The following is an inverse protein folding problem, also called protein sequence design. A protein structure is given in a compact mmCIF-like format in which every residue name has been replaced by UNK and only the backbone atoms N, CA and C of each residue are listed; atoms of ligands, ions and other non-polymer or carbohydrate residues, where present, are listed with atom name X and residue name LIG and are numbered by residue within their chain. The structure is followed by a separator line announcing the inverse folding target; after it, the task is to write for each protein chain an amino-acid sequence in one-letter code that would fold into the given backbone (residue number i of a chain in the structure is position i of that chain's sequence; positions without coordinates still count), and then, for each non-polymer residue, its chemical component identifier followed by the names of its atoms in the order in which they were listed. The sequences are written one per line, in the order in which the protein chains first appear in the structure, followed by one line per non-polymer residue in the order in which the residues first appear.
data_IF_870770476523
#
_entry.id   IF_870770476523
#
_cell.length_a   1.000
_cell.length_b   1.000
_cell.length_c   1.000
_cell.angle_alpha   90.00
_cell.angle_beta   90.00
_cell.angle_gamma   90.00
#
_symmetry.space_group_name_H-M   'P 1'
#
loop_
_entity.id
_entity.type
_entity.pdbx_description
1 polymer ?
#
# COMPACT_ATOMS: atom_id res chain seq x y z
N UNK A 1 -55.38 -21.37 75.99
CA UNK A 1 -57.00 -22.11 76.26
C UNK A 1 -56.96 -22.61 75.27
N UNK A 2 -57.27 -24.36 75.99
CA UNK A 2 -58.11 -25.76 75.46
C UNK A 2 -57.83 -25.84 73.94
N UNK A 3 -57.67 -26.87 73.62
CA UNK A 3 -57.70 -28.24 74.56
C UNK A 3 -58.19 -29.11 73.26
N UNK A 4 -56.91 -30.58 73.23
CA UNK A 4 -57.52 -31.88 72.97
C UNK A 4 -58.71 -32.31 72.14
N UNK A 5 -58.45 -33.41 71.45
CA UNK A 5 -58.43 -34.94 71.61
C UNK A 5 -58.08 -35.18 70.35
N UNK A 6 -57.44 -35.96 69.77
CA UNK A 6 -57.06 -38.02 70.39
C UNK A 6 -58.26 -38.62 69.87
N UNK A 7 -57.87 -39.86 69.32
CA UNK A 7 -58.23 -41.06 68.52
C UNK A 7 -58.06 -41.83 67.35
N UNK A 8 -56.88 -42.30 66.86
CA UNK A 8 -57.11 -43.59 67.54
C UNK A 8 -57.24 -44.58 66.00
N UNK A 9 -56.50 -45.60 65.51
CA UNK A 9 -56.64 -46.72 65.24
C UNK A 9 -55.88 -47.25 64.13
N UNK A 10 -55.15 -48.36 64.42
CA UNK A 10 -54.40 -49.28 63.47
C UNK A 10 -54.17 -49.14 62.15
N UNK A 11 -53.18 -49.81 62.19
CA UNK A 11 -51.63 -50.15 61.46
C UNK A 11 -52.27 -50.92 60.09
N UNK A 12 -51.91 -50.98 59.09
CA UNK A 12 -51.57 -51.63 57.79
C UNK A 12 -50.51 -51.26 56.97
N UNK A 13 -49.10 -52.10 56.78
CA UNK A 13 -48.05 -52.27 55.89
C UNK A 13 -48.68 -52.45 54.49
N UNK A 14 -48.51 -51.52 53.15
CA UNK A 14 -48.43 -52.38 52.54
C UNK A 14 -46.67 -52.56 51.38
N UNK A 15 -46.07 -53.43 50.77
CA UNK A 15 -45.09 -53.59 50.54
C UNK A 15 -43.84 -52.39 49.58
N UNK A 16 -43.25 -52.69 49.82
CA UNK A 16 -42.02 -52.06 49.43
C UNK A 16 -42.29 -52.48 47.35
N UNK A 17 -42.32 -51.22 46.94
CA UNK A 17 -42.09 -51.41 45.54
C UNK A 17 -40.73 -50.93 45.00
N UNK A 18 -39.93 -51.89 44.43
CA UNK A 18 -38.21 -51.23 43.86
C UNK A 18 -38.55 -50.05 42.86
N UNK A 19 -37.45 -49.22 43.50
CA UNK A 19 -37.43 -48.25 42.16
C UNK A 19 -36.51 -48.43 41.20
N UNK A 20 -36.73 -48.45 39.95
CA UNK A 20 -36.06 -48.60 38.87
C UNK A 20 -34.75 -48.31 38.70
N UNK A 21 -33.61 -49.47 38.58
CA UNK A 21 -32.21 -48.73 38.25
C UNK A 21 -32.04 -47.88 37.75
N UNK A 22 -31.53 -46.45 37.63
CA UNK A 22 -30.85 -45.20 37.49
C UNK A 22 -29.49 -45.86 36.27
N UNK A 23 -30.05 -45.78 34.71
CA UNK A 23 -28.96 -46.00 33.63
C UNK A 23 -27.96 -44.74 34.18
N UNK A 24 -26.71 -45.39 33.68
CA UNK A 24 -25.36 -44.20 33.61
C UNK A 24 -25.52 -43.47 32.46
N UNK A 25 -25.81 -42.57 33.19
CA UNK A 25 -25.64 -40.65 32.68
C UNK A 25 -24.39 -41.27 31.56
N UNK A 26 -24.39 -41.01 30.60
CA UNK A 26 -23.13 -40.79 29.54
C UNK A 26 -22.45 -39.54 29.86
N UNK A 27 -21.31 -39.34 29.38
CA UNK A 27 -20.86 -38.13 30.04
C UNK A 27 -21.14 -37.22 28.54
N UNK A 28 -21.79 -35.58 29.02
CA UNK A 28 -21.99 -34.94 28.14
C UNK A 28 -20.55 -34.66 27.09
N UNK A 29 -20.88 -34.63 26.17
CA UNK A 29 -19.51 -34.46 25.37
C UNK A 29 -19.56 -33.04 25.30
N UNK A 30 -18.45 -32.32 26.10
CA UNK A 30 -17.86 -31.40 25.95
C UNK A 30 -17.58 -30.90 24.35
N UNK A 31 -18.96 -29.34 24.13
CA UNK A 31 -18.01 -28.80 22.75
C UNK A 31 -17.26 -28.60 22.18
N UNK A 32 -16.67 -29.48 21.17
CA UNK A 32 -15.18 -29.01 20.52
C UNK A 32 -15.05 -27.68 20.64
N UNK A 33 -14.26 -27.10 20.95
CA UNK A 33 -14.16 -25.55 20.93
C UNK A 33 -13.70 -25.19 19.08
N UNK A 34 -14.45 -24.55 19.31
CA UNK A 34 -14.67 -24.21 17.28
C UNK A 34 -12.94 -23.93 17.30
N UNK A 35 -12.62 -24.18 16.00
CA UNK A 35 -11.13 -24.34 15.76
C UNK A 35 -10.98 -22.73 15.80
N UNK A 36 -10.03 -21.69 15.62
CA UNK A 36 -9.57 -20.41 15.12
C UNK A 36 -9.50 -20.42 13.76
N UNK A 37 -10.24 -20.06 12.79
CA UNK A 37 -9.83 -20.14 11.50
C UNK A 37 -8.57 -19.26 10.94
N UNK A 38 -8.28 -18.32 12.10
CA UNK A 38 -6.40 -18.48 11.71
C UNK A 38 -5.67 -19.71 12.26
N UNK A 39 -5.80 -20.28 12.66
CA UNK A 39 -4.98 -21.36 13.50
C UNK A 39 -4.75 -22.35 12.23
N UNK A 40 -5.94 -22.72 11.33
CA UNK A 40 -6.26 -23.42 10.21
C UNK A 40 -5.65 -22.47 9.41
N UNK A 41 -5.78 -21.73 9.12
CA UNK A 41 -5.30 -20.65 7.90
C UNK A 41 -3.48 -20.74 8.25
N UNK A 42 -3.05 -20.96 9.34
CA UNK A 42 -1.48 -20.79 9.46
C UNK A 42 -1.05 -21.76 9.45
N UNK A 43 -1.60 -22.84 9.52
CA UNK A 43 -1.39 -24.39 9.54
C UNK A 43 -1.47 -24.70 7.67
N UNK A 44 -2.45 -24.68 7.24
CA UNK A 44 -2.65 -24.67 5.66
C UNK A 44 -1.22 -23.83 5.09
N UNK A 45 -0.93 -22.52 5.55
CA UNK A 45 -0.40 -22.16 4.79
C UNK A 45 1.32 -22.99 5.07
N UNK A 46 1.46 -23.12 5.95
CA UNK A 46 2.50 -23.60 6.53
C UNK A 46 2.89 -25.16 6.14
N UNK A 47 1.93 -25.99 5.62
CA UNK A 47 1.72 -27.17 4.61
C UNK A 47 2.31 -27.01 2.95
N UNK A 48 1.78 -25.71 2.67
CA UNK A 48 2.66 -24.92 1.55
C UNK A 48 4.04 -24.53 1.39
N UNK A 49 4.32 -23.85 2.52
CA UNK A 49 5.73 -24.10 2.74
C UNK A 49 6.80 -22.87 1.91
N UNK A 50 6.02 -22.23 1.18
CA UNK A 50 6.68 -21.35 0.62
C UNK A 50 5.92 -19.72 0.09
N UNK A 51 6.16 -18.78 -0.03
CA UNK A 51 5.31 -17.91 -0.78
C UNK A 51 6.46 -16.98 -1.54
N UNK A 52 6.21 -16.61 -2.73
CA UNK A 52 6.77 -15.52 -3.72
C UNK A 52 6.13 -14.10 -3.82
N UNK A 53 6.71 -13.01 -3.07
CA UNK A 53 6.26 -11.30 -3.49
C UNK A 53 6.87 -10.60 -4.61
N UNK A 54 6.27 -9.84 -5.39
CA UNK A 54 6.56 -8.93 -5.63
C UNK A 54 6.50 -7.41 -5.04
N UNK A 55 7.06 -6.78 -4.72
CA UNK A 55 7.43 -5.69 -4.29
C UNK A 55 7.66 -4.33 -4.93
N UNK A 56 7.29 -3.46 -4.30
CA UNK A 56 6.72 -1.96 -5.26
C UNK A 56 7.47 -0.74 -3.92
N UNK A 57 7.36 -1.13 -3.03
CA UNK A 57 7.79 -0.10 -2.20
C UNK A 57 9.23 -0.12 -2.15
N UNK A 58 10.03 0.51 -0.82
CA UNK A 58 11.53 0.76 -0.95
C UNK A 58 11.75 -0.86 -0.03
N UNK A 59 13.00 -0.77 -1.25
CA UNK A 59 13.50 -2.19 -0.67
C UNK A 59 13.99 -3.08 0.66
N UNK A 60 14.21 -2.32 1.58
CA UNK A 60 14.65 -2.02 2.59
C UNK A 60 13.75 -2.87 3.73
N UNK A 61 12.54 -1.61 3.31
CA UNK A 61 10.86 -2.21 3.69
C UNK A 61 10.60 -4.06 3.68
N UNK A 62 10.80 -3.47 1.81
CA UNK A 62 10.39 -4.79 1.89
C UNK A 62 10.65 -6.43 2.16
N UNK A 63 11.97 -5.92 2.12
CA UNK A 63 13.13 -7.36 2.67
C UNK A 63 12.57 -7.61 4.00
N UNK A 64 12.60 -6.15 4.87
CA UNK A 64 12.00 -6.76 6.45
C UNK A 64 10.92 -7.31 6.70
N UNK A 65 10.03 -6.98 6.05
CA UNK A 65 8.74 -7.37 6.02
C UNK A 65 8.82 -8.88 5.54
N UNK A 66 9.20 -9.09 4.24
CA UNK A 66 9.42 -10.50 3.91
C UNK A 66 10.09 -11.88 5.17
N UNK A 67 11.23 -11.31 5.44
CA UNK A 67 12.15 -11.71 6.59
C UNK A 67 11.15 -11.69 7.83
N UNK A 68 10.54 -10.69 8.21
CA UNK A 68 9.92 -11.00 9.56
C UNK A 68 9.05 -12.13 9.34
N UNK A 69 7.81 -12.24 7.88
CA UNK A 69 7.18 -12.74 7.86
C UNK A 69 7.52 -14.91 8.16
N UNK A 70 8.54 -14.96 7.04
CA UNK A 70 9.45 -16.06 7.28
C UNK A 70 9.91 -16.52 8.71
N UNK A 71 10.27 -15.41 9.52
CA UNK A 71 10.78 -15.62 11.00
C UNK A 71 9.30 -15.85 12.09
N UNK A 72 7.93 -15.68 11.63
CA UNK A 72 7.43 -15.80 12.28
C UNK A 72 6.57 -17.33 12.05
N UNK A 73 6.27 -17.37 11.06
CA UNK A 73 5.78 -18.72 10.51
C UNK A 73 6.52 -19.92 9.90
N UNK A 74 7.67 -19.85 9.64
CA UNK A 74 8.78 -20.70 9.36
C UNK A 74 8.11 -21.00 7.68
N UNK A 75 7.81 -20.33 7.09
CA UNK A 75 7.21 -20.12 5.99
C UNK A 75 8.64 -19.70 4.89
N UNK A 76 9.12 -20.03 3.66
CA UNK A 76 10.21 -19.30 2.71
C UNK A 76 9.36 -18.58 2.31
N UNK A 77 10.18 -17.26 2.22
CA UNK A 77 9.93 -16.45 1.29
C UNK A 77 10.98 -15.69 0.36
N UNK A 78 10.36 -15.98 -1.17
CA UNK A 78 10.94 -15.39 -2.39
C UNK A 78 10.15 -13.99 -2.36
N UNK A 79 11.14 -12.90 -2.52
CA UNK A 79 11.04 -11.26 -3.42
C UNK A 79 11.38 -10.83 -4.36
N UNK A 80 11.42 -10.68 -5.14
CA UNK A 80 11.64 -9.25 -6.10
C UNK A 80 11.40 -8.01 -6.12
N UNK A 81 11.98 -7.02 -5.88
CA UNK A 81 11.73 -5.65 -5.88
C UNK A 81 11.41 -5.49 -7.50
N UNK A 82 10.01 -4.56 -7.66
CA UNK A 82 9.78 -4.39 -9.78
C UNK A 82 9.30 -3.09 -9.04
N UNK A 83 9.07 -1.74 -10.30
CA UNK A 83 8.31 -0.62 -10.01
C UNK A 83 6.53 -0.59 -10.43
N UNK A 84 5.67 0.10 -9.70
CA UNK A 84 4.18 -0.51 -9.82
C UNK A 84 4.23 -1.07 -11.40
N UNK A 85 4.51 0.21 -12.01
CA UNK A 85 3.72 -0.60 -13.47
C UNK A 85 4.32 -1.65 -13.99
N UNK A 86 5.89 -1.84 -13.80
CA UNK A 86 6.54 -3.17 -14.33
C UNK A 86 5.91 -4.65 -13.41
N UNK A 87 5.35 -4.47 -12.40
CA UNK A 87 4.67 -5.92 -11.71
C UNK A 87 3.36 -5.90 -12.59
N UNK A 88 2.30 -4.34 -13.09
CA UNK A 88 1.26 -4.71 -13.80
C UNK A 88 1.31 -5.63 -15.30
N UNK A 89 2.62 -4.81 -15.75
CA UNK A 89 2.64 -5.09 -17.03
C UNK A 89 3.10 -6.92 -16.92
N UNK A 90 3.94 -7.26 -16.01
CA UNK A 90 4.55 -8.59 -15.75
C UNK A 90 2.80 -9.37 -15.54
N UNK A 91 2.37 -8.91 -14.52
CA UNK A 91 1.01 -9.80 -14.47
C UNK A 91 -0.52 -9.90 -15.44
N UNK A 92 0.19 -8.82 -16.56
CA UNK A 92 -0.88 -9.11 -17.41
C UNK A 92 -0.41 -10.16 -18.48
N UNK A 93 0.89 -9.92 -19.24
CA UNK A 93 1.37 -11.00 -19.72
C UNK A 93 1.55 -12.50 -19.42
N UNK A 94 1.87 -12.58 -17.78
CA UNK A 94 1.33 -14.48 -17.07
C UNK A 94 -0.03 -14.35 -17.17
N UNK A 95 -0.99 -13.45 -17.37
CA UNK A 95 -2.37 -13.92 -17.76
C UNK A 95 -2.97 -15.13 -16.47
N UNK A 96 -3.32 -15.05 -15.73
CA UNK A 96 -3.42 -15.80 -14.43
C UNK A 96 -2.39 -17.30 -14.58
N UNK A 97 -1.58 -17.07 -14.87
CA UNK A 97 -0.54 -18.30 -14.62
C UNK A 97 0.74 -17.29 -13.78
N UNK A 98 0.62 -16.48 -12.65
CA UNK A 98 1.59 -15.73 -11.79
C UNK A 98 2.65 -16.45 -11.81
N UNK A 99 3.62 -15.75 -11.67
CA UNK A 99 5.17 -16.45 -11.08
C UNK A 99 5.44 -15.76 -9.64
N UNK A 100 4.70 -14.86 -9.10
CA UNK A 100 4.46 -14.58 -7.65
C UNK A 100 2.88 -14.77 -7.40
N UNK A 101 3.06 -14.89 -5.58
CA UNK A 101 1.53 -15.44 -4.90
C UNK A 101 0.71 -13.89 -4.61
N UNK A 102 1.85 -13.05 -4.33
CA UNK A 102 1.08 -11.69 -3.50
C UNK A 102 2.25 -10.27 -4.14
N UNK A 103 1.50 -9.17 -4.12
CA UNK A 103 2.16 -8.19 -4.71
C UNK A 103 2.03 -7.03 -3.24
N UNK A 104 3.24 -6.42 -2.84
CA UNK A 104 3.04 -5.42 -1.28
C UNK A 104 3.85 -3.89 -2.04
N UNK A 105 3.11 -3.22 -1.63
CA UNK A 105 2.91 -1.40 -1.91
C UNK A 105 3.14 -0.96 -3.32
N UNK A 106 3.20 -0.14 -3.43
CA UNK A 106 3.47 0.84 -4.69
C UNK A 106 1.85 1.12 -4.80
N UNK A 107 1.64 2.01 -5.95
CA UNK A 107 0.87 3.12 -5.73
C UNK A 107 -1.10 1.77 -6.41
N UNK A 108 -1.95 2.62 -5.94
CA UNK A 108 -3.22 1.33 -6.22
C UNK A 108 -4.06 1.80 -7.24
N UNK A 109 -3.35 2.35 -8.36
CA UNK A 109 -3.55 3.04 -9.67
C UNK A 109 -3.56 1.91 -10.70
N UNK A 110 -2.46 0.76 -10.69
CA UNK A 110 -2.42 -0.38 -10.74
C UNK A 110 -3.07 -1.79 -10.79
N UNK A 111 -2.96 -1.48 -9.08
CA UNK A 111 -4.40 -2.89 -8.77
C UNK A 111 -5.57 -2.75 -8.73
N UNK A 112 -6.21 -1.81 -9.25
CA UNK A 112 -7.59 -1.48 -10.01
C UNK A 112 -7.50 -1.83 -11.14
N UNK A 113 -6.69 -1.60 -12.20
CA UNK A 113 -6.55 -2.26 -13.27
C UNK A 113 -6.44 -3.60 -13.10
N UNK A 114 -5.88 -4.49 -12.66
CA UNK A 114 -5.54 -5.73 -12.27
C UNK A 114 -6.70 -6.49 -11.68
N UNK A 115 -7.58 -6.01 -10.66
CA UNK A 115 -8.54 -5.99 -10.21
C UNK A 115 -9.84 -6.03 -11.24
N UNK A 116 -9.68 -5.43 -12.26
CA UNK A 116 -11.18 -4.91 -13.09
C UNK A 116 -10.71 -6.26 -14.33
N UNK A 117 -9.55 -6.06 -14.89
CA UNK A 117 -9.19 -7.50 -15.51
C UNK A 117 -8.72 -8.44 -14.91
N UNK A 118 -9.91 -8.82 -13.52
CA UNK A 118 -9.98 -10.06 -12.79
C UNK A 118 -8.51 -11.29 -12.92
N UNK A 119 -7.27 -10.13 -12.60
CA UNK A 119 -6.15 -10.84 -12.10
C UNK A 119 -5.66 -10.59 -10.89
N UNK A 120 -6.83 -10.08 -9.99
CA UNK A 120 -6.31 -10.24 -8.51
C UNK A 120 -7.39 -11.12 -7.61
N UNK A 121 -7.41 -11.67 -6.85
CA UNK A 121 -8.30 -12.93 -6.52
C UNK A 121 -8.72 -11.98 -5.25
N UNK A 122 -10.14 -12.25 -4.81
CA UNK A 122 -10.48 -11.55 -3.83
C UNK A 122 -10.28 -12.32 -2.32
N UNK A 123 -10.20 -11.56 -1.06
CA UNK A 123 -10.15 -12.38 0.11
C UNK A 123 -10.43 -11.87 0.94
N UNK A 124 -11.76 -12.18 1.92
CA UNK A 124 -12.02 -11.28 3.22
C UNK A 124 -10.99 -11.40 4.31
N UNK A 125 -10.08 -10.09 4.14
CA UNK A 125 -9.52 -9.90 5.14
C UNK A 125 -9.67 -10.08 7.30
N UNK A 126 -9.81 -10.28 7.91
CA UNK A 126 -10.28 -10.23 9.00
C UNK A 126 -9.32 -8.85 9.42
N UNK A 127 -8.01 -8.67 9.53
CA UNK A 127 -7.53 -7.40 9.60
C UNK A 127 -8.06 -6.41 8.84
N UNK A 128 -8.21 -6.38 7.98
CA UNK A 128 -9.23 -5.11 7.27
C UNK A 128 -10.42 -4.33 7.89
N UNK A 129 -11.09 -5.00 9.16
CA UNK A 129 -11.85 -4.28 9.77
C UNK A 129 -10.75 -3.09 10.85
N UNK A 130 -9.64 -3.01 11.21
CA UNK A 130 -8.53 -2.20 11.67
C UNK A 130 -8.01 -0.87 10.60
N UNK A 131 -8.68 -1.25 9.32
CA UNK A 131 -8.65 0.12 7.96
C UNK A 131 -9.22 1.38 8.43
N UNK A 132 -8.51 2.72 8.72
CA UNK A 132 -9.33 3.90 9.17
C UNK A 132 -10.55 4.03 8.42
N UNK A 133 -10.40 3.70 6.89
CA UNK A 133 -11.68 3.89 5.76
C UNK A 133 -11.67 3.15 4.80
N UNK A 134 -12.69 2.92 4.04
CA UNK A 134 -13.13 1.74 3.16
C UNK A 134 -12.34 2.61 2.21
N UNK A 135 -11.91 3.59 1.90
CA UNK A 135 -11.04 4.24 0.83
C UNK A 135 -9.94 3.51 1.05
N UNK A 136 -9.67 2.79 1.58
CA UNK A 136 -8.19 1.67 1.50
C UNK A 136 -8.44 0.10 1.32
N UNK A 137 -9.56 0.21 0.86
CA UNK A 137 -9.44 -1.22 -0.06
C UNK A 137 -10.72 -1.47 -1.23
N UNK A 138 -10.18 -2.19 -2.24
CA UNK A 138 -11.36 -2.77 -2.85
C UNK A 138 -12.70 -3.19 -2.41
N UNK A 139 -13.93 -2.91 -3.11
CA UNK A 139 -15.08 -3.08 -2.27
C UNK A 139 -15.43 -4.69 -2.36
N UNK A 140 -14.80 -5.70 -3.58
CA UNK A 140 -14.93 -6.95 -3.18
C UNK A 140 -13.43 -7.73 -2.71
N UNK A 141 -12.74 -6.94 -2.00
CA UNK A 141 -11.76 -7.52 -1.08
C UNK A 141 -9.89 -7.65 -2.11
N UNK A 142 -10.28 -6.95 -2.93
CA UNK A 142 -8.97 -7.73 -4.36
C UNK A 142 -7.77 -7.27 -3.72
N UNK A 143 -7.73 -6.27 -3.01
CA UNK A 143 -6.31 -5.54 -2.27
C UNK A 143 -6.93 -4.56 -1.72
N UNK A 144 -5.98 -4.74 -0.62
CA UNK A 144 -6.12 -3.76 1.20
C UNK A 144 -4.82 -2.87 0.91
N UNK A 145 -4.85 -1.35 1.23
CA UNK A 145 -4.32 -0.64 1.63
C UNK A 145 -3.29 -0.50 2.90
N UNK A 146 -2.03 -0.23 2.76
CA UNK A 146 -1.23 -0.58 3.76
C UNK A 146 -0.74 1.07 4.83
N UNK A 147 -0.20 1.80 3.43
CA UNK A 147 0.29 3.27 3.97
C UNK A 147 -0.03 4.13 2.94
N UNK A 148 0.03 5.37 3.27
CA UNK A 148 -0.53 6.31 2.47
C UNK A 148 0.83 7.41 2.14
N UNK A 149 1.04 8.06 1.04
CA UNK A 149 2.08 8.72 0.86
C UNK A 149 1.60 10.22 -0.04
N UNK A 150 1.98 11.17 0.40
CA UNK A 150 2.48 12.74 0.19
C UNK A 150 2.96 12.69 -1.35
N UNK A 151 1.96 13.35 -2.43
CA UNK A 151 2.76 13.29 -3.58
C UNK A 151 3.76 14.69 -3.51
N UNK A 152 4.42 15.72 -3.66
CA UNK A 152 5.35 16.61 -3.75
C UNK A 152 6.61 16.88 -4.46
N UNK A 153 7.39 17.68 -3.96
CA UNK A 153 8.39 18.26 -4.46
C UNK A 153 9.37 18.24 -3.01
N UNK A 154 11.31 17.48 -3.65
CA UNK A 154 11.86 17.58 -2.88
C UNK A 154 12.90 18.73 -3.11
N UNK A 155 14.20 19.55 -2.79
CA UNK A 155 14.56 20.45 -3.43
C UNK A 155 16.10 20.32 -2.41
N UNK A 156 16.98 20.61 -3.37
CA UNK A 156 18.43 20.76 -3.25
C UNK A 156 18.39 21.55 -3.15
N UNK A 157 18.77 22.60 -1.58
CA UNK A 157 19.04 24.06 -1.07
C UNK A 157 20.17 24.24 -1.35
N UNK A 158 20.94 23.85 -1.42
CA UNK A 158 22.78 24.32 -1.63
C UNK A 158 22.38 24.44 -3.27
N UNK A 159 22.14 23.50 -4.10
CA UNK A 159 22.12 23.52 -5.40
C UNK A 159 21.11 25.25 -5.76
N UNK A 160 19.89 25.53 -5.43
CA UNK A 160 18.77 26.22 -5.37
C UNK A 160 19.59 27.27 -5.23
N UNK A 161 20.18 27.44 -3.94
CA UNK A 161 21.22 28.60 -3.81
C UNK A 161 22.63 29.19 -4.67
N UNK A 162 23.39 27.88 -4.91
CA UNK A 162 24.47 28.10 -5.59
C UNK A 162 23.83 28.92 -7.41
N UNK A 163 22.62 28.23 -7.32
CA UNK A 163 22.27 28.66 -9.16
C UNK A 163 21.35 30.40 -8.98
N UNK A 164 21.38 30.96 -7.26
CA UNK A 164 20.39 32.18 -7.38
C UNK A 164 18.89 32.07 -7.23
N UNK A 165 18.36 30.94 -7.04
CA UNK A 165 16.69 30.37 -7.46
C UNK A 165 16.19 30.10 -6.46
N UNK A 166 15.07 30.58 -5.94
CA UNK A 166 13.98 29.97 -5.46
C UNK A 166 13.76 28.81 -5.16
N UNK A 167 13.13 28.17 -4.21
CA UNK A 167 12.47 26.99 -4.17
C UNK A 167 10.80 27.13 -4.92
N UNK A 168 10.58 25.66 -5.77
CA UNK A 168 8.76 26.01 -6.33
C UNK A 168 8.06 25.66 -5.14
N UNK A 169 7.05 26.96 -4.82
CA UNK A 169 6.09 26.53 -3.93
C UNK A 169 4.98 26.02 -4.34
N UNK A 170 4.62 25.50 -5.76
CA UNK A 170 3.62 25.15 -6.33
C UNK A 170 4.20 24.88 -7.98
N UNK A 171 3.12 23.82 -8.15
CA UNK A 171 2.96 22.94 -9.33
C UNK A 171 3.29 24.10 -10.57
N UNK A 172 2.71 24.96 -10.61
CA UNK A 172 2.58 25.99 -11.63
C UNK A 172 4.55 27.10 -11.63
N UNK A 173 4.96 26.90 -10.16
CA UNK A 173 6.30 27.19 -10.27
C UNK A 173 7.29 26.60 -11.34
N UNK A 174 6.90 24.97 -11.69
CA UNK A 174 7.84 23.94 -11.81
C UNK A 174 7.94 24.35 -13.54
N UNK A 175 6.83 24.92 -14.42
CA UNK A 175 6.87 25.88 -14.87
C UNK A 175 8.14 26.30 -16.09
N UNK A 176 8.47 27.71 -14.82
CA UNK A 176 9.33 28.41 -14.77
C UNK A 176 10.38 28.17 -15.80
N UNK A 177 11.14 28.85 -16.83
CA UNK A 177 12.06 29.07 -17.60
C UNK A 177 13.50 28.83 -16.31
N UNK A 178 13.00 29.44 -15.74
CA UNK A 178 14.93 29.26 -14.58
C UNK A 178 14.99 27.71 -14.09
N UNK A 179 14.08 26.95 -14.35
CA UNK A 179 13.92 25.61 -13.52
C UNK A 179 14.51 24.32 -15.12
N UNK A 180 14.74 24.96 -16.11
CA UNK A 180 14.82 24.10 -17.16
C UNK A 180 16.35 23.20 -16.58
N UNK A 181 16.16 22.52 -17.52
CA UNK A 181 16.73 20.82 -16.76
C UNK A 181 17.20 20.82 -15.62
N UNK A 182 16.14 21.05 -14.56
CA UNK A 182 16.80 20.95 -13.47
C UNK A 182 16.04 20.09 -12.52
N UNK A 183 14.71 19.66 -13.12
CA UNK A 183 13.95 18.65 -12.55
C UNK A 183 13.48 17.22 -13.40
N UNK A 184 13.60 16.51 -11.74
CA UNK A 184 13.38 14.74 -12.61
C UNK A 184 12.11 14.87 -11.86
N UNK A 185 11.61 13.59 -12.67
CA UNK A 185 9.95 12.87 -12.43
C UNK A 185 10.89 11.51 -13.27
N UNK A 186 9.66 10.44 -12.42
CA UNK A 186 9.73 8.99 -12.51
C UNK A 186 9.16 8.66 -13.95
N UNK A 187 9.42 7.95 -14.76
CA UNK A 187 9.10 7.77 -16.09
C UNK A 187 7.45 7.06 -16.28
N UNK A 188 6.51 7.95 -16.98
CA UNK A 188 4.94 7.33 -16.81
C UNK A 188 4.64 6.06 -17.15
N UNK A 189 5.78 5.00 -18.19
CA UNK A 189 5.29 4.18 -18.48
C UNK A 189 5.78 3.09 -17.32
N UNK A 190 6.77 3.57 -16.33
CA UNK A 190 7.62 2.13 -15.52
C UNK A 190 7.08 2.42 -14.00
N UNK A 191 6.25 3.47 -13.92
CA UNK A 191 6.47 4.10 -12.06
C UNK A 191 4.73 4.46 -11.88
N UNK A 192 4.47 4.26 -11.11
CA UNK A 192 3.07 4.84 -10.27
C UNK A 192 2.97 5.61 -10.15
N UNK A 193 4.23 6.27 -9.36
CA UNK A 193 4.20 7.58 -8.57
C UNK A 193 4.42 8.92 -10.27
N UNK A 194 4.58 8.61 -11.45
CA UNK A 194 4.43 9.77 -12.87
C UNK A 194 3.03 9.04 -12.97
N UNK A 195 2.36 7.69 -13.07
CA UNK A 195 1.17 7.60 -13.32
C UNK A 195 0.05 8.48 -12.31
N UNK A 196 0.60 8.53 -11.35
CA UNK A 196 -0.19 9.42 -10.17
C UNK A 196 -0.26 10.73 -10.22
N UNK A 197 1.08 11.53 -10.59
CA UNK A 197 1.12 12.80 -11.39
C UNK A 197 0.90 12.88 -12.43
N UNK A 198 0.19 12.07 -13.56
CA UNK A 198 -0.84 12.22 -14.46
C UNK A 198 -1.81 12.60 -14.13
N UNK A 199 -2.03 11.72 -13.60
CA UNK A 199 -3.71 11.72 -12.84
C UNK A 199 -4.31 12.88 -11.77
N UNK A 200 -2.93 12.84 -11.41
CA UNK A 200 -3.22 14.53 -10.50
C UNK A 200 -3.43 16.05 -11.73
N UNK A 201 -2.56 16.31 -12.33
CA UNK A 201 -2.29 16.88 -13.29
C UNK A 201 -4.13 16.94 -14.05
N UNK A 202 -4.54 16.22 -14.50
CA UNK A 202 -5.84 15.86 -15.26
C UNK A 202 -7.05 16.60 -14.55
N UNK A 203 -6.83 15.60 -13.20
CA UNK A 203 -7.91 15.78 -12.35
C UNK A 203 -8.14 17.29 -11.72
N UNK A 204 -6.98 18.04 -11.39
CA UNK A 204 -6.63 19.39 -10.85
C UNK A 204 -6.75 20.47 -11.65
N UNK A 205 -6.76 20.23 -13.09
CA UNK A 205 -6.66 20.87 -14.31
C UNK A 205 -7.86 21.10 -15.17
N UNK A 206 -8.14 20.00 -15.37
CA UNK A 206 -9.40 19.36 -16.72
C UNK A 206 -7.90 18.54 -17.40
N UNK A 207 -9.29 18.08 -18.32
CA UNK A 207 -8.22 16.73 -19.16
C UNK A 207 -6.91 17.64 -19.71
N UNK A 208 -7.46 17.88 -20.97
CA UNK A 208 -6.79 18.75 -22.31
C UNK A 208 -5.39 20.10 -21.08
N UNK A 209 -6.13 20.83 -20.25
CA UNK A 209 -4.70 21.92 -19.72
C UNK A 209 -4.31 20.83 -18.56
N UNK A 210 -4.34 19.73 -18.33
CA UNK A 210 -3.43 18.74 -17.33
C UNK A 210 -2.31 18.10 -18.44
N UNK A 211 -3.07 17.56 -19.52
CA UNK A 211 -2.33 17.42 -20.47
C UNK A 211 -1.43 18.07 -21.11
N UNK A 212 -1.66 19.61 -21.07
CA UNK A 212 -1.07 20.60 -21.46
C UNK A 212 0.16 20.98 -20.45
N UNK A 213 -0.06 21.05 -19.21
CA UNK A 213 0.95 21.28 -18.24
C UNK A 213 1.99 20.09 -18.26
N UNK A 214 1.41 18.75 -18.36
CA UNK A 214 2.11 18.05 -18.26
C UNK A 214 3.73 18.34 -19.85
N UNK A 215 3.26 18.75 -20.86
CA UNK A 215 3.84 19.07 -21.97
C UNK A 215 4.80 19.94 -21.90
N UNK A 216 4.30 20.90 -20.99
CA UNK A 216 5.39 22.07 -21.10
C UNK A 216 6.16 21.70 -19.56
N UNK A 217 5.68 21.28 -18.57
CA UNK A 217 6.57 20.64 -17.98
C UNK A 217 7.95 19.91 -18.08
N UNK A 218 7.77 18.99 -18.96
CA UNK A 218 8.96 18.41 -20.13
C UNK A 218 10.23 19.04 -20.43
N UNK A 219 9.73 20.75 -20.61
CA UNK A 219 10.73 21.15 -21.09
C UNK A 219 11.68 21.40 -19.57
N UNK A 220 11.70 21.50 -18.58
CA UNK A 220 12.07 21.86 -17.08
C UNK A 220 12.92 20.35 -16.96
N UNK A 221 12.24 19.15 -17.39
CA UNK A 221 12.33 17.79 -17.24
C UNK A 221 14.00 17.57 -17.47
N UNK A 222 14.78 17.28 -16.60
CA UNK A 222 16.14 16.62 -17.34
C UNK A 222 16.21 15.12 -17.61
N UNK A 223 15.89 14.55 -16.31
CA UNK A 223 15.55 12.95 -16.30
C UNK A 223 14.40 12.62 -16.10
N UNK A 224 13.79 11.07 -16.24
CA UNK A 224 12.49 10.52 -15.86
C UNK A 224 13.00 9.19 -15.75
N UNK A 225 13.24 9.27 -14.51
CA UNK A 225 13.75 7.69 -13.68
C UNK A 225 13.23 6.94 -14.09
N UNK A 226 13.83 5.61 -13.86
CA UNK A 226 13.17 4.07 -13.99
C UNK A 226 11.92 4.16 -12.57
N UNK A 227 12.36 4.00 -11.40
CA UNK A 227 11.78 3.97 -9.90
C UNK A 227 10.91 5.28 -9.96
N UNK A 228 9.81 5.40 -8.94
CA UNK A 228 9.10 6.62 -8.83
C UNK A 228 10.03 7.30 -7.44
N UNK A 229 11.16 6.33 -6.55
CA UNK A 229 11.89 7.31 -5.89
C UNK A 229 13.16 7.53 -6.11
N UNK A 230 13.40 7.63 -7.69
CA UNK A 230 14.53 7.71 -8.41
C UNK A 230 15.31 9.19 -7.59
N UNK A 231 13.76 10.17 -8.07
CA UNK A 231 14.09 11.77 -8.27
C UNK A 231 15.41 11.68 -6.73
N UNK A 232 14.19 11.30 -5.39
CA UNK A 232 14.39 11.33 -4.17
C UNK A 232 16.19 11.06 -3.88
N UNK A 233 16.38 9.56 -4.33
CA UNK A 233 17.77 9.28 -4.15
C UNK A 233 18.61 10.23 -4.56
N UNK A 234 18.42 11.13 -5.67
CA UNK A 234 19.58 11.85 -6.49
C UNK A 234 19.60 13.47 -6.04
N UNK A 235 18.38 13.58 -5.00
CA UNK A 235 18.53 15.09 -5.13
C UNK A 235 19.35 15.49 -3.44
N UNK A 236 19.43 14.47 -2.84
CA UNK A 236 20.40 14.77 -1.30
C UNK A 236 22.58 14.77 -1.95
N UNK A 237 22.32 14.20 -2.86
CA UNK A 237 23.82 14.64 -3.94
C UNK A 237 23.89 15.32 -4.82
N UNK A 238 22.98 15.87 -5.04
CA UNK A 238 23.39 17.22 -5.86
C UNK A 238 22.94 16.90 -7.65
N UNK A 239 22.37 15.84 -8.05
CA UNK A 239 22.88 15.10 -9.12
C UNK A 239 20.81 15.80 -10.20
N UNK A 240 20.10 15.70 -8.81
CA UNK A 240 18.60 16.32 -9.09
C UNK A 240 18.38 17.48 -8.11
N UNK A 241 17.83 18.75 -8.44
CA UNK A 241 17.72 19.76 -8.45
C UNK A 241 16.55 20.01 -7.41
N UNK A 242 15.47 19.37 -8.01
CA UNK A 242 13.86 19.33 -8.31
C UNK A 242 13.67 18.13 -8.45
N UNK A 243 13.18 17.26 -7.38
CA UNK A 243 12.32 15.81 -7.45
C UNK A 243 11.26 16.22 -7.20
N UNK A 244 10.14 15.65 -8.53
CA UNK A 244 9.22 15.04 -7.66
C UNK A 244 8.49 13.57 -7.39
N UNK A 245 7.77 13.33 -7.02
CA UNK A 245 7.81 12.24 -5.80
C UNK A 245 7.19 12.04 -4.60
N UNK A 246 7.25 11.08 -3.81
CA UNK A 246 6.78 10.84 -2.26
C UNK A 246 7.46 11.62 -1.66
N UNK A 247 6.55 12.52 -0.54
CA UNK A 247 7.64 13.25 0.39
C UNK A 247 8.09 12.07 1.73
N UNK A 248 7.59 11.51 1.58
CA UNK A 248 8.34 10.15 2.87
C UNK A 248 9.89 9.69 2.28
N UNK A 249 9.77 9.20 0.91
CA UNK A 249 10.71 9.14 -0.06
C UNK A 249 12.35 10.56 0.39
N UNK A 250 11.87 11.74 0.73
CA UNK A 250 12.67 12.52 1.06
C UNK A 250 12.93 12.66 2.49
N UNK A 251 12.22 12.39 3.20
CA UNK A 251 12.31 11.98 4.75
C UNK A 251 13.20 11.34 4.81
N UNK A 252 13.24 10.23 4.13
CA UNK A 252 14.06 9.13 4.35
C UNK A 252 15.72 9.37 4.00
N UNK A 253 15.74 10.18 3.19
CA UNK A 253 17.57 11.19 2.69
C UNK A 253 17.31 12.10 3.94
N UNK A 254 16.95 12.54 4.24
CA UNK A 254 16.80 13.43 5.46
C UNK A 254 17.76 12.86 6.46
N UNK A 255 16.65 11.74 7.10
CA UNK A 255 17.13 11.22 8.35
C UNK A 255 18.27 10.18 8.35
N UNK A 256 18.15 9.44 7.59
CA UNK A 256 18.82 8.08 7.12
C UNK A 256 19.86 8.06 6.33
N UNK A 257 20.18 9.28 5.27
CA UNK A 257 20.83 9.25 4.44
C UNK A 257 21.94 10.66 5.18
N UNK A 258 21.44 11.39 6.20
CA UNK A 258 21.70 12.81 6.54
C UNK A 258 22.11 13.85 5.63
N UNK A 259 21.36 14.04 4.79
CA UNK A 259 21.12 15.04 3.59
C UNK A 259 20.59 16.05 4.39
N UNK A 260 21.12 17.14 4.66
CA UNK A 260 20.54 18.45 5.13
C UNK A 260 20.47 19.60 4.49
N UNK A 261 20.67 19.36 3.28
CA UNK A 261 20.68 20.16 2.21
C UNK A 261 19.21 19.62 1.52
N UNK A 262 18.09 19.11 2.17
CA UNK A 262 16.80 18.72 1.43
C UNK A 262 15.79 19.12 1.82
N UNK A 263 14.62 20.04 1.20
CA UNK A 263 13.72 20.66 1.96
C UNK A 263 12.64 19.94 1.53
N UNK A 264 11.43 19.74 1.73
CA UNK A 264 10.52 18.94 1.17
C UNK A 264 9.04 19.98 1.11
N UNK A 265 8.37 20.39 0.07
CA UNK A 265 7.35 21.12 -0.34
C UNK A 265 6.33 20.08 -0.89
N UNK A 266 5.22 20.61 -0.02
CA UNK A 266 3.89 20.47 -0.48
C UNK A 266 3.50 21.40 -1.55
N UNK A 267 2.79 21.38 -2.66
CA UNK A 267 2.41 22.13 -3.36
C UNK A 267 1.10 23.15 -2.50
N UNK A 268 1.29 24.54 -2.53
CA UNK A 268 0.06 25.55 -2.00
C UNK A 268 -1.36 25.31 -2.58
N UNK A 269 -1.22 25.05 -3.31
CA UNK A 269 -2.44 25.25 -4.68
C UNK A 269 -3.46 23.26 -4.50
N UNK A 270 -2.60 22.56 -3.63
CA UNK A 270 -3.22 21.38 -3.19
C UNK A 270 -2.18 20.27 -4.17
N UNK A 271 -2.05 19.44 -3.53
CA UNK A 271 -1.39 18.18 -4.54
C UNK A 271 -1.66 16.51 -3.70
N UNK A 272 -1.95 15.54 -4.71
CA UNK A 272 -2.94 14.22 -4.20
C UNK A 272 -1.41 13.24 -3.70
N UNK A 273 -2.52 12.20 -3.28
CA UNK A 273 -1.64 11.19 -2.59
C UNK A 273 -1.68 9.68 -2.94
N UNK A 274 -0.45 8.93 -2.61
CA UNK A 274 -0.95 7.80 -3.10
C UNK A 274 -1.26 6.35 -1.79
N UNK A 275 -1.98 6.02 -2.37
CA UNK A 275 -1.94 4.45 -1.41
C UNK A 275 -1.62 3.17 -1.43
N UNK A 276 -0.47 2.82 -0.72
CA UNK A 276 0.22 1.57 -0.86
C UNK A 276 -0.73 0.56 -0.49
N UNK A 277 -0.81 -0.30 -1.44
CA UNK A 277 -1.83 -1.62 -0.63
C UNK A 277 -0.85 -3.10 -1.33
N UNK A 278 -1.44 -4.06 -0.69
CA UNK A 278 -1.21 -5.48 -0.90
C UNK A 278 -2.70 -6.22 -1.64
N UNK A 279 -2.11 -7.22 -2.01
CA UNK A 279 -2.89 -7.97 -3.38
C UNK A 279 -2.61 -9.47 -3.21
N UNK A 280 -3.55 -10.45 -3.75
CA UNK A 280 -3.00 -11.48 -3.46
C UNK A 280 -3.56 -11.89 -5.54
N UNK A 281 -2.49 -12.30 -6.64
CA UNK A 281 -2.69 -12.47 -7.75
C UNK A 281 -3.26 -14.18 -7.73
N UNK A 282 -4.50 -13.58 -8.86
CA UNK A 282 -5.51 -14.56 -9.23
C UNK A 282 -4.71 -15.70 -9.70
N UNK A 283 -4.84 -17.43 -9.68
CA UNK A 283 -3.90 -18.17 -9.29
C UNK A 283 -2.77 -18.53 -8.58
N UNK A 284 -2.28 -17.76 -7.65
CA UNK A 284 -1.47 -18.22 -6.82
C UNK A 284 -0.99 -19.25 -6.21
N UNK A 285 0.32 -19.44 -6.66
CA UNK A 285 0.73 -21.37 -6.17
C UNK A 285 0.40 -21.63 -4.63
N UNK A 286 0.46 -20.56 -3.61
CA UNK A 286 0.23 -20.94 -2.75
C UNK A 286 -0.58 -20.09 -1.62
N UNK A 287 -2.15 -20.44 -2.05
CA UNK A 287 -3.02 -19.24 -1.94
C UNK A 287 -3.27 -19.04 -0.24
N UNK A 288 -2.35 -20.24 0.34
CA UNK A 288 -2.96 -19.83 2.30
C UNK A 288 -1.90 -19.32 2.54
N UNK A 289 -0.53 -19.80 1.76
CA UNK A 289 0.27 -18.19 2.31
C UNK A 289 0.10 -17.19 1.73
N UNK A 290 -0.70 -17.23 0.51
CA UNK A 290 -0.74 -15.45 0.04
C UNK A 290 -1.98 -14.74 1.31
N UNK A 291 -3.00 -15.92 1.75
CA UNK A 291 -3.92 -15.15 2.27
C UNK A 291 -3.07 -14.95 3.69
N UNK A 292 -2.30 -15.78 4.36
CA UNK A 292 -1.67 -15.42 5.38
C UNK A 292 -0.96 -14.56 5.53
N UNK A 293 -0.25 -13.86 4.14
CA UNK A 293 0.40 -12.71 4.19
C UNK A 293 -0.49 -11.48 3.75
N UNK A 294 -1.77 -11.47 3.48
CA UNK A 294 -2.38 -10.03 3.50
C UNK A 294 -3.08 -9.98 5.18
N UNK A 295 -3.54 -11.28 5.69
CA UNK A 295 -3.79 -11.20 7.18
C UNK A 295 -2.22 -10.32 7.88
N UNK A 296 -1.08 -10.60 7.68
CA UNK A 296 0.17 -10.23 7.97
C UNK A 296 0.31 -8.66 7.34
N UNK A 297 0.50 -8.38 6.18
CA UNK A 297 0.46 -6.70 6.20
C UNK A 297 -0.67 -5.83 6.60
N UNK A 298 -1.84 -6.63 7.16
CA UNK A 298 -2.78 -5.38 7.51
C UNK A 298 -2.47 -5.60 9.40
N UNK A 299 -1.54 -5.73 9.37
CA UNK A 299 -1.12 -6.15 11.18
C UNK A 299 -0.03 -4.78 11.58
N UNK A 300 0.05 -4.53 12.70
CA UNK A 300 1.16 -3.57 13.13
C UNK A 300 2.19 -4.04 13.08
N UNK A 301 2.66 -5.48 12.88
CA UNK A 301 3.88 -5.97 13.20
C UNK A 301 4.57 -6.21 12.24
N UNK A 302 3.72 -5.76 10.82
CA UNK A 302 4.10 -5.43 9.44
C UNK A 302 4.21 -4.12 9.23
N UNK A 303 3.34 -3.30 9.60
CA UNK A 303 3.17 -1.88 9.01
C UNK A 303 4.54 -0.88 9.43
N UNK A 304 4.54 -1.27 11.11
CA UNK A 304 5.30 -0.48 11.75
C UNK A 304 6.96 -0.75 11.52
N UNK A 305 6.99 -2.41 10.61
CA UNK A 305 8.89 -2.31 9.82
C UNK A 305 9.18 -1.27 8.57
N UNK A 306 7.92 -0.22 8.05
CA UNK A 306 8.61 0.38 7.51
C UNK A 306 9.49 2.03 7.98
N UNK A 307 8.63 2.38 8.95
CA UNK A 307 9.45 3.70 9.80
C UNK A 307 10.97 2.76 10.49
N UNK A 308 11.10 1.29 10.50
CA UNK A 308 12.45 0.93 11.64
C UNK A 308 13.11 0.42 10.27
N UNK A 309 12.75 0.81 8.75
CA UNK A 309 13.42 0.56 7.44
C UNK A 309 13.30 1.71 6.43
N UNK A 310 13.70 2.86 7.13
CA UNK A 310 13.52 4.31 6.64
C UNK A 310 12.26 4.69 5.70
N UNK A 311 11.34 3.97 5.26
CA UNK A 311 9.97 4.30 4.84
C UNK A 311 9.23 4.68 5.96
N UNK A 312 8.81 5.95 5.78
CA UNK A 312 8.16 6.94 6.47
C UNK A 312 6.94 7.52 6.24
N UNK A 313 6.28 6.45 5.58
CA UNK A 313 5.21 6.73 4.86
C UNK A 313 4.04 6.44 6.21
N UNK A 314 2.34 7.64 6.15
CA UNK A 314 1.39 7.35 6.95
C UNK A 314 1.07 6.03 6.93
N UNK A 315 0.34 5.69 8.16
CA UNK A 315 -0.47 3.82 8.13
C UNK A 315 -1.75 3.95 8.13
N UNK A 316 -2.53 3.07 7.50
CA UNK A 316 -3.79 3.55 7.14
C UNK A 316 -4.69 2.37 7.99
N UNK A 317 -3.92 1.53 9.06
CA UNK A 317 -4.36 0.91 10.46
C UNK A 317 -4.77 1.57 11.33
N UNK A 318 -5.93 1.53 12.50
CA UNK A 318 -6.14 2.26 13.52
C UNK A 318 -5.31 1.31 15.03
N UNK A 319 -4.86 0.44 14.78
CA UNK A 319 -3.55 0.00 15.95
C UNK A 319 -2.60 0.05 15.58
N UNK A 320 -2.30 0.35 14.83
CA UNK A 320 -0.96 0.61 14.53
C UNK A 320 -0.35 1.90 15.01
N UNK A 321 1.26 1.86 15.15
CA UNK A 321 1.88 3.38 15.83
C UNK A 321 2.48 4.00 14.50
N UNK A 322 1.73 5.21 14.14
CA UNK A 322 2.23 6.20 13.37
C UNK A 322 3.49 6.46 13.21
N UNK A 323 4.68 6.96 12.69
CA UNK A 323 5.83 7.24 12.40
C UNK A 323 5.73 9.00 12.97
N UNK A 324 6.81 9.19 13.86
CA UNK A 324 6.30 11.04 14.32
C UNK A 324 7.63 11.45 12.98
N UNK A 325 7.79 10.75 12.22
CA UNK A 325 8.91 11.95 11.28
C UNK A 325 8.04 12.82 10.29
N UNK A 326 6.89 12.08 9.66
CA UNK A 326 6.37 12.88 8.76
C UNK A 326 5.67 14.18 9.40
N UNK A 327 5.64 14.01 11.02
CA UNK A 327 4.29 15.40 11.47
C UNK A 327 5.75 16.34 11.96
N UNK A 328 7.00 15.45 12.31
CA UNK A 328 8.11 16.62 12.39
C UNK A 328 8.78 17.30 11.31
N UNK A 329 8.71 16.82 10.00
CA UNK A 329 8.72 17.95 9.20
C UNK A 329 7.60 18.16 8.22
N UNK A 330 6.16 18.57 9.01
CA UNK A 330 4.97 19.66 9.28
C UNK A 330 4.30 18.55 7.42
N UNK A 331 4.04 17.50 7.49
CA UNK A 331 3.71 17.04 7.03
C UNK A 331 1.98 16.31 7.40
N UNK A 332 1.08 16.76 6.24
CA UNK A 332 -0.65 16.59 7.38
C UNK A 332 -0.97 14.88 6.16
N UNK A 333 -1.38 13.92 6.71
CA UNK A 333 -1.97 13.44 5.78
C UNK A 333 -3.16 13.57 5.06
N UNK A 334 -4.13 14.78 5.97
CA UNK A 334 -5.58 15.17 5.69
C UNK A 334 -5.59 16.72 4.63
N UNK A 335 -4.11 17.19 4.39
CA UNK A 335 -3.81 18.53 3.35
C UNK A 335 -3.42 18.06 2.35
N UNK A 336 -4.66 17.11 1.76
CA UNK A 336 -4.37 16.59 0.36
C UNK A 336 -5.79 16.96 -0.65
N UNK A 337 -5.71 17.17 -1.56
CA UNK A 337 -6.79 17.22 -2.74
C UNK A 337 -7.65 15.69 -2.78
N UNK A 338 -8.86 15.80 -2.76
CA UNK A 338 -9.78 15.32 -3.49
C UNK A 338 -9.59 14.21 -4.78
N UNK A 339 -9.06 12.96 -4.34
CA UNK A 339 -8.43 12.41 -5.72
C UNK A 339 -9.51 11.54 -5.93
N UNK A 340 -10.28 11.63 -7.53
CA UNK A 340 -11.20 10.43 -8.25
C UNK A 340 -10.38 9.05 -7.88
N UNK A 341 -10.33 8.01 -7.57
CA UNK A 341 -9.66 6.76 -7.59
C UNK A 341 -10.97 5.68 -8.82
N UNK A 342 -11.78 6.04 -9.00
CA UNK A 342 -13.03 5.94 -10.16
C UNK A 342 -12.09 6.33 -11.59
N UNK A 343 -12.18 7.52 -11.58
CA UNK A 343 -11.19 7.84 -12.85
C UNK A 343 -10.00 7.55 -13.17
N UNK A 344 -9.58 7.49 -12.33
CA UNK A 344 -7.77 6.92 -11.91
C UNK A 344 -7.73 5.66 -12.70
N UNK A 345 -8.80 4.59 -12.10
CA UNK A 345 -8.14 3.23 -12.21
C UNK A 345 -9.22 2.48 -13.67
N UNK A 346 -10.08 3.38 -14.30
CA UNK A 346 -10.66 3.79 -15.79
C UNK A 346 -10.02 4.43 -16.97
N UNK A 347 -8.82 5.56 -16.76
CA UNK A 347 -8.20 6.29 -17.53
C UNK A 347 -7.25 6.51 -17.36
N UNK A 348 -6.56 5.96 -16.56
CA UNK A 348 -4.93 6.18 -16.49
C UNK A 348 -4.25 5.38 -17.03
N UNK A 349 -3.98 4.00 -18.16
CA UNK A 349 -3.42 3.68 -19.35
C UNK A 349 -4.00 4.80 -20.28
N UNK A 350 -5.02 5.36 -20.88
CA UNK A 350 -5.27 6.12 -21.46
C UNK A 350 -4.70 7.51 -21.42
N UNK A 351 -4.37 8.23 -20.32
CA UNK A 351 -4.06 9.22 -19.85
C UNK A 351 -2.83 9.34 -20.11
N UNK A 352 -1.66 8.74 -19.67
CA UNK A 352 -0.35 7.87 -20.18
C UNK A 352 0.01 7.91 -21.07
N UNK A 353 -0.84 7.14 -22.15
CA UNK A 353 -0.55 7.20 -23.87
C UNK A 353 -1.07 8.60 -24.48
N UNK A 354 -2.12 9.05 -24.11
CA UNK A 354 -1.73 10.60 -24.02
C UNK A 354 -1.60 11.93 -24.18
N UNK A 355 -0.38 11.84 -22.76
CA UNK A 355 0.69 12.19 -22.66
C UNK A 355 2.09 12.08 -23.21
N UNK A 356 2.40 10.96 -23.73
CA UNK A 356 3.29 10.35 -24.45
C UNK A 356 3.58 10.67 -25.84
N UNK A 357 2.36 10.95 -26.48
CA UNK A 357 2.08 10.80 -27.67
C UNK A 357 1.60 12.73 -27.67
N UNK A 358 1.71 13.55 -26.84
CA UNK A 358 1.52 15.34 -27.03
C UNK A 358 3.09 15.31 -26.56
N UNK A 359 3.61 14.65 -26.00
CA UNK A 359 5.31 14.51 -25.94
C UNK A 359 5.98 14.54 -27.06
N UNK A 360 5.56 13.49 -27.67
CA UNK A 360 6.08 13.15 -29.13
C UNK A 360 6.05 14.23 -30.29
N UNK A 361 4.31 14.64 -30.10
CA UNK A 361 3.95 15.76 -31.21
C UNK A 361 4.51 17.27 -31.33
N UNK A 362 4.78 17.08 -29.32
CA UNK A 362 5.60 18.44 -28.93
C UNK A 362 7.47 18.05 -29.73
N UNK A 363 7.28 17.46 -30.08
CA UNK A 363 9.12 17.62 -30.57
C UNK A 363 9.92 16.89 -28.74
N UNK A 364 9.48 16.74 -28.10
CA UNK A 364 10.23 16.12 -27.08
C UNK A 364 10.98 14.96 -26.72
N UNK A 365 12.05 15.06 -26.42
CA UNK A 365 13.47 13.60 -26.29
C UNK A 365 12.19 12.85 -25.46
N UNK A 366 12.11 11.40 -26.09
CA UNK A 366 11.20 10.36 -25.37
C UNK A 366 12.19 9.18 -25.47
N UNK A 367 13.25 9.42 -25.99
CA UNK A 367 14.34 8.38 -26.06
C UNK A 367 14.52 7.92 -24.20
N UNK A 368 15.60 6.39 -24.98
CA UNK A 368 15.99 5.53 -23.42
C UNK A 368 16.80 6.89 -22.78
N UNK A 369 17.63 7.68 -23.50
CA UNK A 369 18.61 8.38 -22.90
C UNK A 369 18.03 9.70 -21.71
N UNK A 370 16.51 9.97 -21.92
CA UNK A 370 15.85 10.56 -20.96
C UNK A 370 14.99 9.50 -19.92
N UNK A 371 14.35 8.73 -21.08
CA UNK A 371 13.67 8.31 -20.31
C UNK A 371 13.80 6.41 -19.78
N UNK A 372 14.31 6.50 -18.29
CA UNK A 372 14.96 5.32 -18.15
C UNK A 372 14.12 4.26 -17.87
N UNK A 373 14.27 3.03 -18.68
CA UNK A 373 14.31 1.84 -18.45
C UNK A 373 14.82 0.93 -17.59
N UNK A 374 15.67 1.09 -17.33
CA UNK A 374 17.00 0.22 -16.69
C UNK A 374 17.70 0.83 -15.57
#
# INVERSE_FOLDING_TARGET
VFALAACGSTAETPAATEAPAAEPETPAEEPAAEADPMEDLIAAAKAEGELTVYGSCEEEYLAAACQHFQELYGIKVNYQRLSTGEVQAKIEEENGNPSADVWFGGTTDPYNVLAKEDLLEPYAAQNASHLISDMYKDAEGKWYGIYKGILGFMVNTDELERLGLEAPADWADLLKPEYKDLIWLSNYNTAGTAKLVVNTMIQKYGHDEGIQYLVDLDKNIQVYTKSGSGPSKNVGIGECVIGIGFLHDGITQIVDNQYGNIALVIPSSGTSFEVGATAMFKGAKHPNAAKLWIEYALSPECVELAAQNGSYQFLVIDNATQPSQAAEFGLDPDNVMEYDFEDAKNNTGTYVEEVMAALSKSGANTGADRFKTE
#
